data_IF_640969545090
#
_entry.id   IF_640969545090
#
_cell.length_a   1.000
_cell.length_b   1.000
_cell.length_c   1.000
_cell.angle_alpha   90.00
_cell.angle_beta   90.00
_cell.angle_gamma   90.00
#
_symmetry.space_group_name_H-M   'P 1'
#
loop_
_entity.id
_entity.type
_entity.pdbx_description
1 polymer ?
#
# COMPACT_ATOMS: atom_id res chain seq x y z
N UNK A 1 -10.53 -1.54 0.03
CA UNK A 1 -10.59 -2.52 1.24
C UNK A 1 -10.28 -4.31 1.02
N UNK A 2 -9.33 -4.38 0.07
CA UNK A 2 -8.95 -5.96 -0.37
C UNK A 2 -7.44 -6.76 1.20
N UNK A 3 -7.25 -5.43 1.64
CA UNK A 3 -5.95 -5.86 2.59
C UNK A 3 -6.29 -5.27 4.13
N UNK A 4 -7.33 -4.55 4.23
CA UNK A 4 -7.55 -3.45 5.63
C UNK A 4 -8.85 -4.37 5.98
N UNK A 5 -8.92 -4.41 7.01
CA UNK A 5 -10.21 -4.32 7.97
C UNK A 5 -10.54 -2.94 9.52
N UNK A 6 -11.90 -2.74 9.35
CA UNK A 6 -12.01 -1.53 10.18
C UNK A 6 -12.75 -1.76 11.31
N UNK A 7 -12.06 -1.49 12.34
CA UNK A 7 -12.93 -1.75 13.29
C UNK A 7 -14.19 -0.45 13.85
N UNK A 8 -14.86 -1.04 14.62
CA UNK A 8 -16.26 0.11 14.59
C UNK A 8 -15.80 1.38 15.17
N UNK A 9 -14.13 1.65 15.60
CA UNK A 9 -13.88 2.86 15.82
C UNK A 9 -13.02 3.85 14.65
N UNK A 10 -13.28 3.00 13.30
CA UNK A 10 -12.92 3.38 12.10
C UNK A 10 -11.74 3.17 11.84
N UNK A 11 -10.76 2.26 12.74
CA UNK A 11 -9.36 2.37 12.99
C UNK A 11 -9.11 0.64 11.90
N UNK A 12 -8.33 0.94 10.91
CA UNK A 12 -8.12 0.08 10.12
C UNK A 12 -6.63 -0.62 10.64
N UNK A 13 -6.94 -2.14 10.09
CA UNK A 13 -5.86 -2.73 10.70
C UNK A 13 -5.33 -3.72 8.86
N UNK A 14 -4.02 -4.35 9.56
CA UNK A 14 -4.06 -5.43 8.22
C UNK A 14 -4.57 -6.61 8.78
N UNK A 15 -5.56 -6.94 7.73
CA UNK A 15 -6.20 -7.95 7.40
C UNK A 15 -5.89 -9.45 8.71
N UNK A 16 -4.57 -9.38 8.67
CA UNK A 16 -3.96 -10.60 9.16
C UNK A 16 -2.61 -10.03 9.98
N UNK A 17 -2.53 -8.56 11.49
CA UNK A 17 -1.35 -8.43 11.98
C UNK A 17 -2.00 -7.20 13.19
N UNK A 18 -1.16 -6.93 13.89
CA UNK A 18 -0.88 -6.69 15.13
C UNK A 18 -0.77 -4.72 14.19
N UNK A 19 -0.95 -4.82 12.82
CA UNK A 19 -0.10 -3.33 12.40
C UNK A 19 -1.55 -2.13 12.20
N UNK A 20 -1.49 -1.50 12.84
CA UNK A 20 -2.23 -0.17 12.95
C UNK A 20 -2.36 0.86 12.13
N UNK A 21 -2.76 1.46 11.32
CA UNK A 21 -2.70 2.42 10.62
C UNK A 21 -4.29 3.03 10.74
N UNK A 22 -4.17 4.70 10.70
CA UNK A 22 -5.62 5.48 11.06
C UNK A 22 -6.38 4.74 9.42
N UNK A 23 -7.93 5.28 9.62
CA UNK A 23 -8.32 5.35 8.02
C UNK A 23 -8.04 5.91 6.66
N UNK A 24 -8.11 6.99 7.46
CA UNK A 24 -7.16 8.05 6.26
C UNK A 24 -5.96 7.36 5.94
N UNK A 25 -5.23 7.06 6.45
CA UNK A 25 -3.70 6.51 5.43
C UNK A 25 -3.88 5.24 4.82
N UNK A 26 -4.96 4.55 5.50
CA UNK A 26 -5.38 3.52 4.56
C UNK A 26 -5.99 3.29 3.14
N UNK A 27 -6.83 4.32 3.11
CA UNK A 27 -7.54 4.82 2.47
C UNK A 27 -6.56 5.45 1.36
N UNK A 28 -6.09 6.38 1.40
CA UNK A 28 -4.60 6.64 0.37
C UNK A 28 -3.87 5.65 0.19
N UNK A 29 -3.68 4.47 1.07
CA UNK A 29 -2.75 3.44 0.42
C UNK A 29 -3.20 2.80 -0.73
N UNK A 30 -4.77 2.42 -0.14
CA UNK A 30 -5.94 2.11 -1.28
C UNK A 30 -5.38 2.47 -2.83
N UNK A 31 -5.52 4.01 -2.78
CA UNK A 31 -5.30 4.76 -3.79
C UNK A 31 -4.37 4.28 -4.50
N UNK A 32 -3.77 4.85 -3.51
CA UNK A 32 -1.74 4.60 -4.27
C UNK A 32 -1.60 3.90 -4.74
N UNK A 33 -1.95 2.14 -4.35
CA UNK A 33 -1.74 1.05 -5.15
C UNK A 33 -2.18 0.72 -6.14
N UNK A 34 -3.47 1.21 -6.10
CA UNK A 34 -4.18 1.02 -7.31
C UNK A 34 -3.48 2.28 -8.68
N UNK A 35 -3.16 3.00 -8.35
CA UNK A 35 -2.27 4.04 -9.07
C UNK A 35 -0.82 3.62 -9.97
N UNK A 36 -0.69 2.75 -8.98
CA UNK A 36 0.82 2.00 -9.27
C UNK A 36 0.04 1.01 -9.90
N UNK A 37 -0.79 0.23 -9.43
CA UNK A 37 -1.07 -1.21 -10.60
C UNK A 37 -1.54 -0.65 -11.79
N UNK A 38 -2.23 0.44 -12.49
CA UNK A 38 -2.92 1.10 -13.74
C UNK A 38 -1.66 1.19 -14.23
N UNK A 39 -0.10 2.20 -13.65
CA UNK A 39 0.68 2.34 -14.09
C UNK A 39 1.71 1.09 -14.49
N UNK A 40 1.59 0.01 -13.89
CA UNK A 40 2.19 -1.45 -14.02
C UNK A 40 1.59 -2.17 -15.60
N UNK A 41 0.27 -1.69 -15.51
CA UNK A 41 -0.49 -2.49 -16.40
C UNK A 41 -0.15 -1.44 -18.33
N UNK A 42 -0.03 -0.53 -18.03
CA UNK A 42 -0.29 0.44 -19.25
C UNK A 42 1.55 0.46 -19.42
N UNK A 43 2.56 0.09 -18.57
CA UNK A 43 3.86 -0.09 -19.02
C UNK A 43 3.99 -1.29 -19.39
N UNK A 44 3.41 -2.52 -19.20
CA UNK A 44 3.73 -3.99 -19.40
C UNK A 44 2.53 -5.02 -19.83
N UNK A 45 1.09 -4.56 -19.74
CA UNK A 45 0.36 -4.98 -19.97
C UNK A 45 0.03 -6.18 -18.97
N UNK A 46 0.23 -6.30 -18.02
CA UNK A 46 0.35 -6.82 -16.74
C UNK A 46 -0.16 -6.17 -15.32
N UNK A 47 -0.98 -6.66 -14.37
CA UNK A 47 -0.80 -6.09 -13.25
C UNK A 47 0.45 -7.22 -12.68
N UNK A 48 1.20 -6.43 -11.60
CA UNK A 48 2.18 -6.05 -10.79
C UNK A 48 2.57 -7.55 -9.92
N UNK A 49 3.25 -8.17 -9.56
CA UNK A 49 3.12 -9.45 -8.55
C UNK A 49 3.59 -8.81 -7.22
N UNK A 50 3.32 -9.42 -6.13
CA UNK A 50 3.44 -8.63 -4.88
C UNK A 50 4.79 -8.30 -4.12
N UNK A 51 5.83 -9.26 -4.88
CA UNK A 51 7.01 -9.40 -4.58
C UNK A 51 7.72 -7.63 -5.67
N UNK A 52 6.93 -7.31 -6.66
CA UNK A 52 7.30 -6.18 -7.31
C UNK A 52 6.93 -4.55 -6.73
N UNK A 53 5.80 -4.84 -6.38
CA UNK A 53 4.88 -4.19 -4.87
C UNK A 53 6.02 -3.42 -4.33
N UNK A 54 6.04 -5.20 -3.38
CA UNK A 54 7.08 -4.66 -2.26
C UNK A 54 8.55 -4.43 -2.71
N UNK A 55 8.88 -4.45 -3.59
CA UNK A 55 10.63 -4.34 -4.01
C UNK A 55 10.31 -2.87 -4.30
N UNK A 56 9.58 -2.22 -5.03
CA UNK A 56 8.97 -0.68 -5.40
C UNK A 56 8.60 -0.15 -3.95
N UNK A 57 8.04 -0.31 -2.96
CA UNK A 57 7.79 0.31 -1.81
C UNK A 57 9.51 0.28 -1.53
N UNK A 58 9.58 -0.77 -0.88
CA UNK A 58 11.05 -0.66 -0.29
C UNK A 58 12.00 0.25 -0.98
N UNK A 59 11.72 0.38 -2.45
CA UNK A 59 13.08 1.54 -2.81
C UNK A 59 13.06 2.72 -2.42
N UNK A 60 11.52 3.35 -2.71
CA UNK A 60 11.05 4.65 -2.51
C UNK A 60 10.49 4.84 -0.76
N UNK A 61 10.51 3.92 0.14
CA UNK A 61 10.88 4.09 1.84
C UNK A 61 12.06 4.33 1.58
N UNK A 62 12.82 3.44 1.66
CA UNK A 62 14.81 4.17 1.96
C UNK A 62 15.49 5.36 1.23
N UNK A 63 14.83 6.00 0.69
CA UNK A 63 15.23 7.37 0.22
C UNK A 63 14.49 8.14 1.34
N UNK A 64 13.34 7.91 2.03
CA UNK A 64 12.39 8.80 3.22
C UNK A 64 13.31 8.67 4.64
N UNK A 65 14.12 7.24 5.06
CA UNK A 65 14.70 7.46 6.16
C UNK A 65 16.33 8.09 5.76
N UNK A 66 16.31 8.84 4.65
CA UNK A 66 17.60 9.60 5.09
C UNK A 66 17.32 11.50 5.20
N UNK A 67 16.30 11.43 5.57
CA UNK A 67 15.84 12.92 6.46
C UNK A 67 15.79 13.14 7.58
N UNK A 68 16.78 13.72 8.65
CA UNK A 68 16.78 13.93 9.51
C UNK A 68 15.58 14.86 10.26
#
# INVERSE_FOLDING_TARGET
MGWWITNETGTSFAADGDLMWGDSVADMMDETLGQIMQEFQRSWNRNPSLRELIAGLRFSASTADITP
#
